data_IF_953224554368
#
_entry.id   IF_953224554368
#
_cell.length_a   1.000
_cell.length_b   1.000
_cell.length_c   1.000
_cell.angle_alpha   90.00
_cell.angle_beta   90.00
_cell.angle_gamma   90.00
#
_symmetry.space_group_name_H-M   'P 1'
#
loop_
_entity.id
_entity.type
_entity.pdbx_description
1 polymer ?
#
# COMPACT_ATOMS: atom_id res chain seq x y z
N UNK A 1 12.82 27.93 13.45
CA UNK A 1 13.08 26.41 13.48
C UNK A 1 12.32 25.67 12.39
N UNK A 2 13.49 24.81 11.61
CA UNK A 2 13.04 24.38 10.34
C UNK A 2 13.07 22.84 11.00
N UNK A 3 12.04 22.25 10.96
CA UNK A 3 11.82 20.77 11.06
C UNK A 3 11.71 19.92 10.37
N UNK A 4 13.00 19.34 9.56
CA UNK A 4 13.24 18.99 8.13
C UNK A 4 13.21 17.37 8.21
N UNK A 5 13.00 16.61 9.40
CA UNK A 5 13.34 15.17 10.10
C UNK A 5 11.97 14.69 11.42
N UNK A 6 11.54 14.02 11.27
CA UNK A 6 10.71 13.37 12.18
C UNK A 6 11.70 13.96 13.51
N UNK A 7 11.49 14.68 14.42
CA UNK A 7 11.60 14.65 16.07
C UNK A 7 10.60 14.91 17.15
N UNK A 8 11.32 14.51 18.13
CA UNK A 8 10.48 15.48 19.59
C UNK A 8 11.02 16.18 20.03
N UNK A 9 10.10 17.43 19.66
CA UNK A 9 10.74 18.63 20.91
C UNK A 9 10.10 18.76 21.83
N UNK A 10 11.46 19.17 22.98
CA UNK A 10 11.52 19.67 24.30
C UNK A 10 11.13 21.04 24.68
N UNK A 11 10.51 21.11 25.42
CA UNK A 11 10.35 22.98 25.68
C UNK A 11 10.11 22.84 27.46
N UNK A 12 10.93 23.62 28.00
CA UNK A 12 10.66 24.51 29.13
C UNK A 12 10.84 26.14 29.41
N UNK A 13 9.92 26.49 30.15
CA UNK A 13 9.43 27.78 30.64
C UNK A 13 10.74 28.17 31.91
N UNK A 14 11.25 29.06 31.68
CA UNK A 14 12.06 29.53 32.96
C UNK A 14 11.80 30.87 33.22
N UNK A 15 12.02 31.91 34.60
CA UNK A 15 11.55 32.74 34.86
C UNK A 15 12.38 33.00 36.06
N UNK A 16 13.44 33.70 36.81
CA UNK A 16 14.06 34.31 37.46
C UNK A 16 13.56 34.44 38.71
N UNK A 17 14.01 33.82 39.56
CA UNK A 17 13.13 33.17 41.49
C UNK A 17 12.30 32.39 41.09
N UNK A 18 12.01 31.41 40.35
CA UNK A 18 10.79 30.58 39.86
C UNK A 18 11.74 29.40 39.63
N UNK A 19 10.81 28.39 40.24
CA UNK A 19 10.95 27.00 39.95
C UNK A 19 10.83 26.89 38.28
N UNK A 20 11.78 26.05 37.21
CA UNK A 20 11.20 26.30 35.94
C UNK A 20 10.34 24.87 35.91
N UNK A 21 9.29 25.41 34.87
CA UNK A 21 8.26 24.53 34.34
C UNK A 21 8.29 23.16 34.41
N UNK A 22 7.50 22.28 34.19
CA UNK A 22 7.24 20.71 33.68
C UNK A 22 8.01 21.25 32.22
N UNK A 23 8.63 20.12 31.60
CA UNK A 23 8.81 19.59 30.64
C UNK A 23 8.11 19.00 29.62
N UNK A 24 7.06 20.36 28.73
CA UNK A 24 6.65 20.15 27.35
C UNK A 24 7.26 19.11 26.60
N UNK A 25 6.42 18.22 25.59
CA UNK A 25 7.18 17.15 24.71
C UNK A 25 6.05 17.31 23.71
N UNK A 26 6.57 17.45 22.40
CA UNK A 26 5.88 17.34 21.52
C UNK A 26 6.77 16.33 20.23
N UNK A 27 5.75 15.48 19.59
CA UNK A 27 6.64 14.67 18.55
C UNK A 27 5.67 15.14 17.21
N UNK A 28 6.75 15.31 16.48
CA UNK A 28 6.60 16.10 15.41
C UNK A 28 7.33 14.85 13.91
N UNK A 29 6.09 14.23 13.75
CA UNK A 29 6.42 13.26 12.24
C UNK A 29 6.22 13.75 11.03
N UNK A 30 7.24 13.99 10.52
CA UNK A 30 7.09 14.31 8.63
C UNK A 30 6.91 13.11 7.30
N UNK A 31 5.20 13.41 7.29
CA UNK A 31 5.14 12.37 6.16
C UNK A 31 6.02 12.51 5.21
N UNK A 32 6.69 11.33 4.32
CA UNK A 32 7.17 11.22 3.28
C UNK A 32 6.27 11.87 2.17
N UNK A 33 7.12 12.68 0.97
CA UNK A 33 6.31 13.24 -0.28
C UNK A 33 5.78 11.50 -0.97
N UNK A 34 4.58 11.98 -1.36
CA UNK A 34 3.91 11.15 -1.99
C UNK A 34 3.16 10.19 -1.08
N UNK A 35 2.90 10.32 0.11
CA UNK A 35 2.67 9.53 1.16
C UNK A 35 1.30 9.90 1.85
N UNK A 36 0.61 9.51 2.56
CA UNK A 36 -0.41 9.72 3.52
C UNK A 36 -0.65 9.42 4.81
N UNK A 37 -0.25 9.90 5.85
CA UNK A 37 -0.36 9.26 7.19
C UNK A 37 -1.79 8.66 7.70
N UNK A 38 -1.69 7.57 8.07
CA UNK A 38 -3.12 6.95 8.01
C UNK A 38 -2.84 6.70 10.18
N UNK A 39 -3.64 7.30 10.46
CA UNK A 39 -3.77 7.09 12.11
C UNK A 39 -4.25 5.41 12.29
N UNK A 40 -3.27 4.74 13.21
CA UNK A 40 -4.17 3.33 13.64
C UNK A 40 -5.29 3.50 14.42
N UNK A 41 -6.32 2.72 13.95
CA UNK A 41 -7.45 2.20 14.99
C UNK A 41 -8.08 0.77 14.50
N UNK A 42 -9.39 0.57 15.14
CA UNK A 42 -9.99 -0.80 14.93
C UNK A 42 -11.48 -0.14 13.75
N UNK A 43 -11.72 -1.55 13.02
CA UNK A 43 -12.64 -1.55 12.15
C UNK A 43 -13.08 -2.47 11.99
N UNK A 44 -14.08 -3.42 11.49
CA UNK A 44 -15.14 -4.67 11.06
C UNK A 44 -14.88 -4.71 9.67
N UNK A 45 -13.85 -5.84 9.55
CA UNK A 45 -13.74 -6.25 7.87
C UNK A 45 -14.62 -6.87 7.23
N UNK A 46 -16.03 -7.29 8.03
CA UNK A 46 -16.99 -7.93 7.67
C UNK A 46 -17.28 -9.30 8.09
N UNK A 47 -16.34 -10.12 8.67
CA UNK A 47 -16.33 -10.99 9.89
C UNK A 47 -16.12 -10.51 11.47
N UNK A 48 -14.86 -10.05 11.36
CA UNK A 48 -14.65 -10.00 12.53
C UNK A 48 -14.17 -8.41 13.12
N UNK A 49 -13.35 -7.67 13.99
CA UNK A 49 -12.93 -6.39 14.11
C UNK A 49 -11.74 -6.73 13.71
N UNK A 50 -11.13 -5.93 13.72
CA UNK A 50 -9.42 -5.73 12.80
C UNK A 50 -8.86 -4.27 13.86
N UNK A 51 -7.81 -4.59 14.10
CA UNK A 51 -7.08 -3.27 14.79
C UNK A 51 -5.75 -2.95 13.95
N UNK A 52 -5.48 -2.20 13.62
CA UNK A 52 -4.30 -1.60 12.74
C UNK A 52 -3.46 -0.83 13.31
N UNK A 53 -2.11 -0.87 13.50
CA UNK A 53 -1.16 -0.06 13.77
C UNK A 53 -1.17 1.41 12.76
N UNK A 54 -0.55 2.29 13.09
CA UNK A 54 -0.67 3.43 12.55
C UNK A 54 0.76 3.05 10.96
N UNK A 55 0.74 3.74 9.75
CA UNK A 55 0.91 3.39 8.85
C UNK A 55 1.38 4.92 7.82
N UNK A 56 2.53 4.50 6.68
CA UNK A 56 2.13 5.49 5.28
C UNK A 56 1.89 5.01 4.40
N UNK A 57 0.77 5.10 3.73
CA UNK A 57 0.29 4.58 2.52
C UNK A 57 0.47 5.20 1.17
N UNK A 58 0.77 5.43 -0.19
CA UNK A 58 1.29 6.29 -1.11
C UNK A 58 -0.21 6.73 -1.41
N UNK A 59 -0.50 8.04 -1.59
CA UNK A 59 -1.17 8.70 -1.94
C UNK A 59 -1.81 8.08 -3.24
N UNK A 60 -1.21 7.52 -4.24
CA UNK A 60 -1.51 6.81 -5.76
C UNK A 60 -1.12 5.35 -5.70
N UNK A 61 -1.54 5.31 -6.45
CA UNK A 61 -0.94 4.10 -7.46
C UNK A 61 0.44 4.51 -7.79
N UNK A 62 1.13 3.27 -7.65
CA UNK A 62 2.79 3.28 -8.08
C UNK A 62 2.64 3.90 -9.70
N UNK A 63 3.21 4.74 -10.07
CA UNK A 63 3.30 5.48 -11.05
C UNK A 63 4.55 4.59 -12.07
N UNK A 64 4.48 4.84 -13.31
CA UNK A 64 5.01 4.58 -14.45
C UNK A 64 6.27 5.09 -14.16
N UNK A 65 6.58 6.38 -13.91
CA UNK A 65 7.77 7.32 -14.39
C UNK A 65 8.92 6.49 -12.76
N UNK A 66 7.92 6.49 -11.28
CA UNK A 66 8.39 5.78 -10.20
C UNK A 66 9.08 4.35 -10.51
N UNK A 67 8.33 3.45 -11.16
CA UNK A 67 8.92 2.00 -11.38
C UNK A 67 10.07 2.19 -12.15
N UNK A 68 9.95 2.88 -13.53
CA UNK A 68 11.39 2.91 -14.44
C UNK A 68 12.05 3.14 -13.64
N UNK A 69 12.08 4.27 -12.60
CA UNK A 69 13.31 4.59 -12.19
C UNK A 69 14.06 4.34 -10.94
N UNK A 70 13.48 2.62 -10.82
CA UNK A 70 13.76 1.67 -9.65
C UNK A 70 13.95 0.50 -10.19
N UNK A 71 13.06 0.22 -11.29
CA UNK A 71 13.85 -1.25 -11.86
C UNK A 71 14.32 -1.03 -13.50
N UNK A 72 14.39 0.05 -14.03
CA UNK A 72 15.31 0.51 -15.31
C UNK A 72 14.47 0.44 -16.13
N UNK A 73 13.38 -0.31 -16.02
CA UNK A 73 12.26 0.11 -17.40
C UNK A 73 10.77 -0.38 -16.85
N UNK A 74 9.82 0.28 -18.03
CA UNK A 74 7.99 0.31 -17.96
C UNK A 74 7.99 -1.02 -18.56
N UNK A 75 7.05 -1.38 -17.87
CA UNK A 75 6.61 -2.88 -18.45
C UNK A 75 5.41 -2.66 -18.81
N UNK A 76 4.48 -1.71 -18.90
CA UNK A 76 3.33 -0.71 -19.57
C UNK A 76 2.93 -0.35 -20.48
N UNK A 77 2.09 -0.84 -21.73
CA UNK A 77 2.26 -0.96 -23.12
C UNK A 77 0.63 -1.06 -23.17
N UNK A 78 -0.09 -0.41 -24.03
CA UNK A 78 -1.36 -0.26 -24.82
C UNK A 78 -2.43 0.05 -24.34
N UNK A 79 -2.55 0.33 -22.72
CA UNK A 79 -3.69 0.49 -21.91
C UNK A 79 -3.45 1.87 -21.43
N UNK A 80 -2.81 3.09 -21.61
CA UNK A 80 -2.42 4.02 -21.00
C UNK A 80 -1.18 4.34 -20.41
N UNK A 81 -0.33 4.72 -21.01
CA UNK A 81 1.52 5.10 -21.14
C UNK A 81 1.73 6.47 -20.93
N UNK A 82 2.58 6.73 -20.02
CA UNK A 82 3.41 8.09 -19.35
C UNK A 82 3.77 7.89 -17.97
N UNK A 83 4.34 8.95 -17.70
CA UNK A 83 5.06 9.31 -16.52
C UNK A 83 4.03 9.04 -15.54
N UNK A 84 2.63 9.77 -15.28
CA UNK A 84 1.82 9.74 -13.63
C UNK A 84 1.09 8.68 -14.33
N UNK A 85 0.40 7.74 -15.58
CA UNK A 85 0.58 6.21 -15.14
C UNK A 85 0.03 5.67 -14.34
N UNK A 86 -0.83 4.73 -13.83
CA UNK A 86 -0.29 3.60 -12.52
C UNK A 86 0.58 2.68 -13.53
N UNK A 87 1.41 2.25 -12.66
CA UNK A 87 2.23 0.81 -13.34
C UNK A 87 1.19 -0.39 -13.29
N UNK A 88 1.11 -1.17 -14.47
CA UNK A 88 0.67 -2.09 -14.54
C UNK A 88 1.48 -3.52 -15.62
N UNK A 89 0.98 -4.47 -15.62
CA UNK A 89 1.43 -5.61 -16.13
C UNK A 89 3.23 -5.71 -14.97
N UNK A 90 2.97 -5.79 -13.73
CA UNK A 90 3.36 -6.51 -12.31
C UNK A 90 2.71 -7.33 -11.36
N UNK A 91 3.93 -8.39 -11.89
CA UNK A 91 3.43 -10.21 -10.69
C UNK A 91 3.83 -8.99 -9.27
N UNK A 92 3.38 -10.40 -8.52
CA UNK A 92 3.56 -9.70 -6.64
C UNK A 92 5.27 -10.04 -6.56
N UNK A 93 5.74 -10.33 -7.41
CA UNK A 93 7.15 -11.01 -6.79
C UNK A 93 7.59 -9.50 -7.56
N UNK A 94 7.49 -8.98 -8.50
CA UNK A 94 8.42 -7.52 -9.08
C UNK A 94 7.33 -6.57 -8.59
N UNK A 95 6.30 -6.46 -7.67
CA UNK A 95 6.34 -5.73 -6.38
C UNK A 95 6.96 -5.49 -5.49
N UNK A 96 7.35 -6.67 -4.67
CA UNK A 96 7.98 -6.93 -3.63
C UNK A 96 9.56 -6.84 -4.20
N UNK A 97 10.11 -6.87 -5.21
CA UNK A 97 11.34 -6.64 -5.79
C UNK A 97 11.64 -5.39 -5.74
N UNK A 98 10.48 -4.19 -6.21
CA UNK A 98 10.37 -3.15 -6.22
C UNK A 98 10.89 -2.30 -4.92
N UNK A 99 9.56 -2.86 -3.98
CA UNK A 99 9.78 -2.45 -2.59
C UNK A 99 11.34 -2.42 -2.24
N UNK A 100 11.74 -3.82 -2.29
CA UNK A 100 13.39 -3.68 -1.59
C UNK A 100 14.29 -3.19 -2.71
N UNK A 101 14.15 -2.82 -3.78
CA UNK A 101 15.31 -2.05 -4.71
C UNK A 101 15.35 -0.66 -4.34
N UNK A 102 13.75 -0.32 -4.01
CA UNK A 102 13.68 1.65 -3.41
C UNK A 102 14.37 1.65 -2.21
N UNK A 103 13.71 0.56 -1.27
CA UNK A 103 13.95 0.53 0.07
C UNK A 103 15.51 1.10 0.36
N UNK A 104 16.66 0.08 -0.37
CA UNK A 104 17.92 0.47 -0.67
C UNK A 104 18.61 1.39 -1.57
N UNK A 105 17.84 1.87 -2.07
CA UNK A 105 18.18 3.45 -3.23
C UNK A 105 18.09 4.59 -2.17
N UNK A 106 17.00 4.24 -0.79
CA UNK A 106 16.72 5.40 -0.34
C UNK A 106 17.23 4.99 1.23
N UNK A 107 18.39 4.19 1.69
CA UNK A 107 19.16 4.15 2.27
C UNK A 107 18.35 3.16 3.75
N UNK A 108 16.84 2.98 3.13
CA UNK A 108 16.41 2.32 4.14
C UNK A 108 16.75 0.69 3.90
N UNK A 109 16.14 -0.09 5.25
CA UNK A 109 15.94 -1.28 5.63
C UNK A 109 15.05 -2.03 4.52
N UNK A 110 15.29 -3.00 3.71
CA UNK A 110 14.20 -3.73 3.08
C UNK A 110 13.71 -4.08 3.91
N UNK A 111 12.06 -4.95 3.14
CA UNK A 111 11.62 -5.46 4.35
C UNK A 111 11.44 -6.84 3.76
N UNK A 112 11.46 -7.54 2.54
CA UNK A 112 11.66 -8.44 2.20
C UNK A 112 12.69 -9.74 1.92
N UNK A 113 12.99 -10.64 2.55
CA UNK A 113 13.93 -11.44 2.06
C UNK A 113 13.35 -12.91 1.19
N UNK A 114 14.21 -13.45 0.48
CA UNK A 114 14.40 -14.71 0.00
C UNK A 114 15.33 -15.87 0.40
N UNK A 115 14.36 -16.51 0.82
CA UNK A 115 14.91 -17.38 1.85
C UNK A 115 16.45 -17.52 2.36
N UNK A 116 17.48 -18.49 2.24
CA UNK A 116 18.61 -17.90 2.92
C UNK A 116 19.98 -16.99 2.01
N UNK A 117 18.90 -16.07 0.98
CA UNK A 117 20.00 -15.17 0.04
C UNK A 117 19.47 -14.07 0.25
N UNK A 118 18.84 -13.60 1.57
CA UNK A 118 19.01 -12.15 2.20
C UNK A 118 17.63 -11.53 1.56
N UNK A 119 17.81 -10.08 1.36
CA UNK A 119 17.13 -8.87 1.37
C UNK A 119 17.46 -8.38 0.15
N UNK A 120 18.35 -8.19 -0.41
CA UNK A 120 19.23 -7.70 -1.85
C UNK A 120 18.36 -8.34 -2.73
N UNK A 121 17.61 -8.05 -3.70
CA UNK A 121 16.98 -8.84 -4.97
C UNK A 121 18.63 -8.77 -5.74
N UNK A 122 19.48 -8.18 -5.88
CA UNK A 122 20.62 -8.92 -6.82
C UNK A 122 21.12 -10.09 -6.20
N UNK A 123 20.82 -10.58 -4.67
CA UNK A 123 21.28 -11.81 -4.64
C UNK A 123 20.66 -13.07 -4.61
N UNK A 124 18.99 -12.51 -5.43
CA UNK A 124 17.91 -14.06 -5.38
C UNK A 124 18.31 -14.61 -6.36
N UNK A 125 18.26 -16.01 -6.54
CA UNK A 125 18.53 -17.00 -7.63
C UNK A 125 17.51 -16.64 -8.72
N UNK A 126 18.21 -17.33 -9.79
CA UNK A 126 17.48 -17.12 -10.76
C UNK A 126 16.34 -18.30 -11.24
N UNK A 127 15.29 -17.76 -11.27
CA UNK A 127 14.03 -18.23 -11.21
C UNK A 127 13.37 -17.94 -9.96
N UNK A 128 13.72 -17.17 -9.08
CA UNK A 128 13.33 -16.97 -8.29
C UNK A 128 11.47 -16.57 -7.78
N UNK A 129 11.25 -15.78 -9.42
CA UNK A 129 9.80 -15.82 -9.43
C UNK A 129 9.10 -16.02 -10.54
N UNK A 130 10.00 -17.46 -11.12
CA UNK A 130 9.62 -18.36 -12.37
C UNK A 130 8.11 -19.24 -11.85
N UNK A 131 8.06 -19.54 -10.20
CA UNK A 131 6.16 -19.90 -10.16
C UNK A 131 5.75 -19.74 -9.33
N UNK A 132 4.45 -19.81 -9.16
CA UNK A 132 3.98 -19.28 -7.72
C UNK A 132 4.02 -19.85 -6.89
N UNK A 133 4.40 -21.10 -6.59
CA UNK A 133 4.90 -21.83 -5.49
C UNK A 133 6.11 -21.06 -4.54
N UNK A 134 6.88 -20.36 -5.34
CA UNK A 134 8.21 -19.61 -5.11
C UNK A 134 7.84 -18.89 -3.66
N UNK A 135 6.37 -18.12 -3.47
CA UNK A 135 6.16 -16.90 -3.01
C UNK A 135 6.01 -17.69 -1.40
N UNK A 136 6.13 -18.84 -1.06
CA UNK A 136 6.16 -19.69 0.14
C UNK A 136 7.87 -19.47 0.54
N UNK A 137 8.44 -18.89 -0.45
CA UNK A 137 10.27 -18.47 0.26
C UNK A 137 10.66 -17.27 0.39
N UNK A 138 9.33 -16.38 0.72
CA UNK A 138 9.43 -14.66 0.58
C UNK A 138 9.45 -14.52 2.27
N UNK A 139 9.91 -14.25 2.98
CA UNK A 139 9.73 -13.47 4.12
C UNK A 139 9.83 -11.87 4.15
N UNK A 140 8.85 -11.45 5.19
CA UNK A 140 8.89 -9.99 5.11
C UNK A 140 9.21 -9.83 7.22
N UNK A 141 10.23 -8.66 6.98
CA UNK A 141 10.49 -8.11 8.24
C UNK A 141 9.72 -6.99 8.40
N UNK A 142 8.54 -6.93 9.10
CA UNK A 142 7.66 -6.36 9.95
C UNK A 142 7.88 -4.91 10.47
N UNK A 143 9.11 -4.77 10.82
CA UNK A 143 9.86 -3.79 11.65
C UNK A 143 10.82 -2.85 11.23
N UNK A 144 11.18 -3.44 9.83
CA UNK A 144 12.01 -2.98 9.04
C UNK A 144 11.34 -1.61 8.56
N UNK A 145 12.23 -0.26 8.73
CA UNK A 145 11.40 0.97 7.85
C UNK A 145 12.06 1.23 6.32
N UNK A 146 11.91 0.28 5.55
CA UNK A 146 11.54 0.45 4.29
C UNK A 146 9.88 0.12 3.63
N UNK A 147 10.33 -0.03 2.31
CA UNK A 147 8.52 -0.16 1.63
C UNK A 147 8.36 -1.61 1.33
N UNK A 148 7.11 -1.56 1.80
CA UNK A 148 6.35 -2.73 1.41
C UNK A 148 5.14 -2.98 0.72
N UNK A 149 4.50 -3.91 0.06
CA UNK A 149 2.70 -3.64 0.07
C UNK A 149 2.05 -3.86 1.10
N UNK A 150 0.95 -3.22 1.07
CA UNK A 150 -0.30 -3.24 2.60
C UNK A 150 -0.27 -4.79 2.30
N UNK A 151 -0.24 -5.27 3.70
CA UNK A 151 -1.26 -5.82 4.21
C UNK A 151 -2.66 -5.44 3.92
N UNK A 152 -3.28 -6.96 3.85
CA UNK A 152 -5.11 -6.80 2.87
C UNK A 152 -6.24 -5.73 4.13
N UNK A 153 -5.60 -5.90 5.21
CA UNK A 153 -6.44 -5.05 6.17
C UNK A 153 -5.87 -3.73 6.53
N UNK A 154 -4.66 -3.75 6.42
CA UNK A 154 -4.17 -1.87 6.11
C UNK A 154 -4.70 -1.50 5.22
N UNK A 155 -4.66 -2.05 3.94
CA UNK A 155 -5.32 -1.58 2.28
C UNK A 155 -7.04 -1.34 2.90
N UNK A 156 -7.37 -2.35 3.31
CA UNK A 156 -8.98 -2.21 3.29
C UNK A 156 -9.11 -1.20 4.56
N UNK A 157 -8.92 -1.01 5.58
CA UNK A 157 -9.24 0.07 6.53
C UNK A 157 -8.92 1.50 5.41
N UNK A 158 -7.17 1.68 4.94
CA UNK A 158 -7.34 3.35 4.38
C UNK A 158 -8.62 3.21 3.28
N UNK A 159 -8.68 2.25 2.26
CA UNK A 159 -9.55 2.62 1.31
C UNK A 159 -11.25 2.75 1.89
N UNK A 160 -11.44 2.32 3.44
CA UNK A 160 -12.78 2.81 4.17
C UNK A 160 -12.48 4.13 4.87
N UNK A 161 -11.91 4.71 4.54
CA UNK A 161 -11.67 6.38 4.74
C UNK A 161 -10.49 6.31 6.59
N UNK A 162 -10.22 5.09 7.20
CA UNK A 162 -9.58 4.67 8.32
C UNK A 162 -10.41 5.23 9.81
N UNK A 163 -10.27 6.25 10.49
CA UNK A 163 -10.70 6.95 11.57
C UNK A 163 -11.71 7.73 11.10
N UNK A 164 -11.84 8.59 9.56
CA UNK A 164 -12.83 9.41 9.31
C UNK A 164 -13.87 8.78 8.47
N UNK A 165 -13.74 7.61 8.44
CA UNK A 165 -14.87 6.67 7.65
C UNK A 165 -16.26 6.93 7.52
N UNK A 166 -17.06 7.40 6.24
CA UNK A 166 -18.40 7.83 6.19
C UNK A 166 -19.00 6.25 5.81
N UNK A 167 -18.75 5.28 5.81
CA UNK A 167 -19.34 3.79 5.44
C UNK A 167 -19.43 4.12 3.81
N UNK A 168 -18.70 4.28 2.94
CA UNK A 168 -19.02 4.17 1.73
C UNK A 168 -18.67 2.94 1.11
N UNK A 169 -19.54 2.66 0.10
CA UNK A 169 -19.24 1.31 -0.92
C UNK A 169 -17.99 1.66 -1.86
N UNK A 170 -17.56 2.62 -2.22
CA UNK A 170 -16.36 2.67 -2.96
C UNK A 170 -15.96 4.02 -1.87
N UNK A 171 -14.39 3.68 -1.88
CA UNK A 171 -13.43 4.45 -1.53
C UNK A 171 -13.87 6.20 -1.68
N UNK A 172 -14.57 6.92 -0.77
CA UNK A 172 -14.80 8.59 -0.74
C UNK A 172 -16.11 8.66 -1.26
N UNK A 173 -16.99 7.27 -1.75
CA UNK A 173 -18.47 7.83 -2.09
C UNK A 173 -19.40 6.55 -2.50
N UNK A 174 -20.78 6.81 -2.30
CA UNK A 174 -21.58 5.68 -2.84
C UNK A 174 -21.54 5.49 -4.26
N UNK A 175 -21.30 6.59 -4.93
CA UNK A 175 -21.00 6.81 -6.64
C UNK A 175 -19.97 6.60 -7.45
N UNK A 176 -19.74 5.52 -7.92
CA UNK A 176 -18.38 4.73 -8.52
C UNK A 176 -17.78 5.80 -9.24
N UNK A 177 -19.00 6.63 -10.34
CA UNK A 177 -18.09 7.82 -11.10
C UNK A 177 -17.44 8.47 -10.75
N UNK A 178 -17.31 9.04 -9.26
CA UNK A 178 -16.49 9.90 -8.81
C UNK A 178 -15.20 9.20 -8.14
N UNK A 179 -15.14 8.68 -7.95
CA UNK A 179 -14.30 8.15 -6.91
C UNK A 179 -13.16 7.17 -7.94
N UNK A 180 -14.00 6.84 -9.30
CA UNK A 180 -13.39 5.32 -9.85
C UNK A 180 -13.11 5.26 -10.94
N UNK A 181 -11.87 4.81 -11.89
CA UNK A 181 -12.27 4.40 -12.98
C UNK A 181 -12.10 2.91 -13.54
N UNK A 182 -13.32 2.71 -14.02
CA UNK A 182 -14.19 1.74 -13.87
C UNK A 182 -14.42 1.29 -15.47
N UNK A 183 -15.05 -0.28 -15.95
CA UNK A 183 -15.50 -0.58 -17.37
C UNK A 183 -16.52 0.69 -17.75
N UNK A 184 -17.83 1.13 -16.66
CA UNK A 184 -18.42 1.91 -17.12
C UNK A 184 -17.78 3.35 -17.45
N UNK A 185 -16.78 3.55 -17.24
CA UNK A 185 -16.37 4.62 -17.77
C UNK A 185 -14.99 5.52 -18.40
N UNK A 186 -13.99 4.02 -18.27
CA UNK A 186 -12.47 4.00 -18.49
C UNK A 186 -11.97 4.28 -20.16
N UNK A 187 -13.25 4.33 -20.31
CA UNK A 187 -13.07 3.84 -22.24
C UNK A 187 -11.81 2.80 -22.48
N UNK A 188 -12.07 1.67 -21.76
CA UNK A 188 -11.20 0.52 -21.67
C UNK A 188 -9.33 0.66 -21.90
N UNK A 189 -9.24 1.80 -20.64
CA UNK A 189 -7.82 1.91 -20.59
C UNK A 189 -7.55 2.69 -19.31
N UNK A 190 -6.24 2.83 -18.62
CA UNK A 190 -6.03 3.17 -17.13
C UNK A 190 -5.55 4.85 -17.99
N UNK A 191 -6.44 5.51 -16.38
CA UNK A 191 -6.03 6.74 -16.41
C UNK A 191 -4.74 7.46 -15.57
N UNK A 192 -4.17 8.43 -16.07
CA UNK A 192 -3.47 9.33 -14.67
C UNK A 192 -3.88 9.30 -13.60
N UNK A 193 -3.41 8.89 -12.45
CA UNK A 193 -3.63 9.10 -10.90
C UNK A 193 -4.34 10.05 -10.66
N UNK A 194 -4.80 9.88 -9.67
CA UNK A 194 -5.51 11.30 -8.66
C UNK A 194 -6.20 11.91 -9.85
N UNK A 195 -6.89 11.98 -10.79
CA UNK A 195 -7.82 12.19 -11.68
C UNK A 195 -9.42 12.39 -11.27
N UNK A 196 -9.56 11.34 -9.99
CA UNK A 196 -10.76 11.13 -9.65
C UNK A 196 -10.61 11.41 -8.16
N UNK A 197 -11.83 11.56 -7.31
CA UNK A 197 -11.81 12.53 -5.93
C UNK A 197 -10.97 11.68 -5.45
N UNK A 198 -10.53 11.58 -3.99
CA UNK A 198 -9.94 11.19 -2.97
C UNK A 198 -10.75 11.03 -1.91
N UNK A 199 -10.48 9.27 -0.97
CA UNK A 199 -11.49 9.48 0.05
C UNK A 199 -11.23 10.08 0.96
N UNK A 200 -11.74 10.13 2.37
CA UNK A 200 -11.79 11.00 3.74
C UNK A 200 -10.24 11.04 4.01
N UNK A 201 -9.20 10.05 3.64
CA UNK A 201 -7.55 10.49 4.37
C UNK A 201 -7.20 11.38 2.97
N UNK A 202 -7.74 11.58 1.57
CA UNK A 202 -6.66 11.94 0.95
C UNK A 202 -6.23 10.78 0.11
N UNK A 203 -6.30 9.93 0.08
CA UNK A 203 -5.86 8.74 -1.01
C UNK A 203 -7.03 8.72 -2.15
N UNK A 204 -5.97 8.39 -3.36
CA UNK A 204 -6.76 8.23 -4.57
C UNK A 204 -6.74 7.15 -5.17
N UNK A 205 -7.41 6.53 -6.16
CA UNK A 205 -7.95 5.33 -6.91
C UNK A 205 -8.11 4.06 -6.35
N UNK A 206 -8.35 3.97 -4.37
CA UNK A 206 -8.41 2.95 -3.93
C UNK A 206 -9.68 2.58 -4.42
N UNK A 207 -10.42 2.49 -5.26
CA UNK A 207 -11.35 2.11 -6.05
C UNK A 207 -11.36 2.22 -7.35
N UNK A 208 -11.08 1.07 -8.35
CA UNK A 208 -10.68 1.42 -9.91
C UNK A 208 -9.40 1.49 -10.38
N UNK A 209 -9.15 1.67 -11.85
CA UNK A 209 -7.57 1.98 -12.62
C UNK A 209 -7.26 0.67 -12.53
N UNK A 210 -6.27 0.01 -11.46
CA UNK A 210 -5.67 -0.79 -11.66
C UNK A 210 -5.69 -1.90 -10.33
N UNK A 211 -6.15 -2.99 -9.77
CA UNK A 211 -5.54 -3.73 -9.59
C UNK A 211 -4.92 -3.90 -8.12
N UNK A 212 -4.65 -3.28 -7.24
CA UNK A 212 -3.48 -3.75 -6.27
C UNK A 212 -3.03 -4.80 -5.47
N UNK A 213 -2.00 -5.12 -5.46
CA UNK A 213 -1.00 -6.11 -4.67
C UNK A 213 -0.88 -5.89 -3.42
N UNK A 214 -1.92 -7.08 -2.85
CA UNK A 214 -1.42 -6.85 -1.05
C UNK A 214 -0.31 -8.13 -0.78
N UNK A 215 0.28 -7.82 0.44
CA UNK A 215 1.06 -9.22 0.98
C UNK A 215 0.42 -10.51 1.20
N UNK A 216 -1.00 -10.00 1.17
CA UNK A 216 -1.57 -11.50 2.20
C UNK A 216 -1.82 -12.71 0.94
N UNK A 217 -2.17 -13.79 1.97
CA UNK A 217 -2.07 -14.93 1.29
C UNK A 217 -3.80 -15.30 1.26
N UNK A 218 -4.56 -15.27 -0.40
CA UNK A 218 -5.61 -15.18 -0.27
C UNK A 218 -6.45 -16.25 0.38
N UNK A 219 -7.35 -16.18 1.74
CA UNK A 219 -8.34 -17.35 2.21
C UNK A 219 -9.48 -16.34 3.23
N UNK A 220 -10.13 -17.45 3.60
CA UNK A 220 -11.29 -17.17 4.81
C UNK A 220 -10.71 -15.96 5.72
N UNK A 221 -11.52 -15.25 6.16
CA UNK A 221 -11.23 -14.31 6.82
C UNK A 221 -11.27 -15.20 8.15
N UNK A 222 -10.41 -15.19 9.38
CA UNK A 222 -10.58 -15.58 10.85
C UNK A 222 -12.00 -14.93 11.50
N UNK A 223 -12.67 -15.91 12.07
CA UNK A 223 -13.95 -15.25 12.87
C UNK A 223 -14.01 -14.26 14.15
N UNK A 224 -12.44 -14.49 14.61
CA UNK A 224 -12.07 -13.82 15.88
C UNK A 224 -11.19 -12.47 15.58
N UNK A 225 -11.45 -11.34 16.47
CA UNK A 225 -10.81 -10.41 16.21
C UNK A 225 -9.12 -10.66 16.36
N UNK A 226 -9.07 -10.00 15.07
CA UNK A 226 -7.13 -9.66 14.50
C UNK A 226 -6.60 -7.74 15.27
N UNK A 227 -5.13 -8.09 15.68
CA UNK A 227 -4.18 -6.98 15.37
C UNK A 227 -3.53 -7.26 14.73
N UNK A 228 -2.97 -6.34 13.58
CA UNK A 228 -2.05 -6.31 12.69
C UNK A 228 -1.75 -7.49 12.07
N UNK A 229 -3.04 -8.04 11.34
CA UNK A 229 -3.26 -9.04 10.62
C UNK A 229 -1.97 -9.34 9.39
N UNK A 230 -1.35 -10.40 9.37
CA UNK A 230 -0.34 -10.37 8.44
C UNK A 230 -1.27 -11.51 7.16
N UNK A 231 -2.14 -12.00 7.20
CA UNK A 231 -2.94 -12.95 6.22
C UNK A 231 -2.64 -14.15 6.83
N UNK A 232 -3.22 -15.11 5.90
CA UNK A 232 -3.08 -16.63 6.06
C UNK A 232 -1.49 -16.98 6.10
N UNK A 233 -1.51 -17.95 6.93
CA UNK A 233 0.42 -18.44 6.59
C UNK A 233 0.26 -19.38 5.73
N UNK A 234 -0.40 -20.28 4.45
CA UNK A 234 -0.57 -20.95 3.43
C UNK A 234 -1.56 -20.64 2.84
N UNK A 235 -1.63 -21.01 1.48
CA UNK A 235 -2.70 -21.05 0.15
C UNK A 235 -1.80 -21.04 -1.12
N UNK A 236 -2.32 -20.60 -2.35
CA UNK A 236 -1.93 -20.86 -3.80
C UNK A 236 -1.77 -19.31 -4.26
N UNK A 237 -2.93 -18.40 -3.44
CA UNK A 237 -3.13 -17.19 -4.65
C UNK A 237 -2.77 -15.93 -3.35
N UNK A 238 -2.19 -14.59 -3.76
CA UNK A 238 -2.28 -13.64 -3.37
C UNK A 238 -3.36 -12.41 -3.40
N UNK A 239 -3.41 -11.66 -2.31
CA UNK A 239 -4.70 -10.85 -2.38
C UNK A 239 -4.44 -9.49 -3.46
N UNK A 240 -5.58 -9.63 -4.28
CA UNK A 240 -5.78 -7.81 -4.75
C UNK A 240 -6.55 -7.30 -4.23
N UNK A 241 -6.68 -5.57 -4.26
CA UNK A 241 -8.40 -5.33 -4.16
C UNK A 241 -8.10 -3.79 -4.74
N UNK A 242 -9.15 -3.33 -5.11
CA UNK A 242 -9.25 -2.16 -5.03
C UNK A 242 -10.11 -2.11 -7.26
N UNK A 243 -10.45 -3.07 -7.58
CA UNK A 243 -10.51 -3.52 -9.09
C UNK A 243 -9.75 -2.52 -10.08
N UNK A 244 -10.00 -2.52 -11.11
CA UNK A 244 -9.70 -1.90 -12.40
C UNK A 244 -10.20 -1.34 -13.44
N UNK A 245 -9.80 -0.46 -14.50
CA UNK A 245 -10.35 0.11 -15.33
C UNK A 245 -11.56 -0.65 -16.18
N UNK A 246 -10.65 -1.79 -16.10
CA UNK A 246 -12.31 -3.04 -17.18
C UNK A 246 -12.94 -3.86 -16.31
N UNK A 247 -12.64 -3.53 -15.17
CA UNK A 247 -13.95 -4.34 -13.60
C UNK A 247 -15.10 -4.03 -13.72
N UNK A 248 -16.20 -4.33 -13.66
CA UNK A 248 -17.65 -4.02 -13.18
C UNK A 248 -17.55 -3.23 -11.80
N UNK A 249 -18.96 -2.53 -11.32
CA UNK A 249 -18.61 -1.51 -10.49
C UNK A 249 -18.65 -2.51 -9.11
N UNK A 250 -19.24 -3.93 -9.04
CA UNK A 250 -19.25 -4.81 -8.03
C UNK A 250 -18.13 -5.03 -7.53
N UNK A 251 -16.61 -4.63 -8.64
CA UNK A 251 -15.43 -5.11 -8.11
C UNK A 251 -14.72 -4.20 -7.86
N UNK A 252 -15.16 -2.76 -8.09
CA UNK A 252 -14.15 -1.90 -6.99
C UNK A 252 -14.52 -1.33 -5.78
N UNK A 253 -15.84 -2.03 -4.80
CA UNK A 253 -16.40 -2.06 -4.03
C UNK A 253 -14.47 -2.17 -2.74
N UNK A 254 -14.96 -1.00 -1.45
CA UNK A 254 -14.07 -1.43 -0.48
C UNK A 254 -14.31 -2.43 -0.01
N UNK A 255 -14.87 -4.05 -0.15
CA UNK A 255 -15.10 -5.09 0.32
C UNK A 255 -14.49 -5.75 -0.55
N UNK A 256 -14.44 -5.37 -1.95
CA UNK A 256 -14.36 -6.64 -2.90
C UNK A 256 -13.11 -7.39 -2.58
N UNK A 257 -12.52 -8.79 -2.62
CA UNK A 257 -11.37 -9.07 -2.55
C UNK A 257 -11.37 -9.78 -3.88
N UNK A 258 -10.25 -10.29 -4.37
CA UNK A 258 -9.38 -11.56 -5.00
C UNK A 258 -8.71 -12.19 -4.81
N UNK A 259 -8.15 -13.57 -5.29
CA UNK A 259 -6.76 -14.15 -5.48
C UNK A 259 -6.45 -14.19 -6.51
N UNK A 260 -5.38 -13.99 -6.64
CA UNK A 260 -4.38 -14.61 -8.07
C UNK A 260 -3.11 -15.20 -7.84
N UNK A 261 -2.52 -15.29 -8.67
CA UNK A 261 -1.41 -16.18 -8.88
C UNK A 261 0.10 -15.32 -8.96
N UNK A 262 0.85 -15.37 -7.88
CA UNK A 262 1.64 -14.43 -8.12
C UNK A 262 2.90 -14.08 -8.97
N UNK A 263 2.57 -14.87 -10.07
CA UNK A 263 3.27 -14.70 -11.12
C UNK A 263 2.53 -13.85 -12.38
N UNK A 264 1.11 -13.61 -11.95
CA UNK A 264 0.35 -13.02 -12.78
C UNK A 264 0.44 -11.86 -12.89
N UNK A 265 0.60 -11.10 -14.24
CA UNK A 265 0.96 -9.65 -14.64
C UNK A 265 -0.07 -9.41 -15.64
N UNK A 266 -0.71 -8.73 -15.73
CA UNK A 266 -1.92 -8.47 -16.44
C UNK A 266 -2.04 -6.96 -16.77
N UNK A 267 -2.76 -6.55 -17.69
CA UNK A 267 -2.59 -4.83 -18.31
C UNK A 267 -3.88 -3.98 -16.81
N UNK A 268 -4.97 -5.12 -16.10
CA UNK A 268 -5.12 -4.37 -14.49
C UNK A 268 -4.55 -4.64 -13.77
N UNK A 269 -3.16 -5.33 -13.45
CA UNK A 269 -2.79 -5.49 -12.04
C UNK A 269 -1.47 -4.50 -11.95
N UNK A 270 -1.45 -3.85 -11.03
CA UNK A 270 -0.87 -2.68 -10.51
C UNK A 270 -0.43 -3.00 -8.96
N UNK A 271 0.10 -2.13 -8.14
CA UNK A 271 0.17 -2.15 -6.43
C UNK A 271 0.40 -0.58 -6.19
N UNK A 272 0.36 -0.15 -4.91
CA UNK A 272 0.96 0.81 -4.37
C UNK A 272 1.77 0.62 -3.09
N UNK A 273 2.78 1.31 -2.68
CA UNK A 273 3.56 0.84 -1.80
C UNK A 273 3.22 1.63 -0.02
N UNK A 274 3.90 0.74 0.97
CA UNK A 274 3.23 1.23 2.40
C UNK A 274 5.11 1.11 2.61
N UNK A 275 4.63 2.03 3.81
CA UNK A 275 5.35 2.23 5.08
C UNK A 275 5.22 2.14 6.08
N UNK A 276 6.17 1.55 7.20
CA UNK A 276 5.65 1.83 8.54
C UNK A 276 6.25 3.04 9.32
N UNK A 277 5.23 3.70 10.02
CA UNK A 277 5.47 4.27 10.95
C UNK A 277 6.79 4.20 12.03
N UNK A 278 7.71 4.99 11.99
CA UNK A 278 8.79 5.00 12.79
C UNK A 278 8.46 4.99 14.12
#
# INVERSE_FOLDING_TARGET
>A
MIIDSSTTLKARAYKENWLPSEIAEAEYSITPAGFVYVPGGTFHNGTSNVTVSSFYIGKYELTQAEYEAVMGSNPASGYGVGANYPVYYVSWFKAIEYCNRRSIMEGLTPCYSYDNHGSNPNNWPSGWNSSSSNHSYVSCDWIANGYRLPTEMEWMYAAKGGNQSQGYTYSGSNTIGDVAWYRGNSGSTTHVVGTKAPNELGIYDMSGNVWEWCWDIYNSYPGDDQTDPHGATSGSFRVKRGGGWGSSANNCTVSNRYGSNATYSYDLIGFRIFRVFP
#
